data_IF_078899153466
#
_entry.id   IF_078899153466
#
_cell.length_a   1.000
_cell.length_b   1.000
_cell.length_c   1.000
_cell.angle_alpha   90.00
_cell.angle_beta   90.00
_cell.angle_gamma   90.00
#
_symmetry.space_group_name_H-M   'P 1'
#
loop_
_entity.id
_entity.type
_entity.pdbx_description
1 polymer ?
#
# COMPACT_ATOMS: atom_id res chain seq x y z
N UNK A 1 15.40 20.75 -1.64
CA UNK A 1 15.35 19.73 -2.27
C UNK A 1 14.44 18.94 -2.46
N UNK A 2 12.76 18.69 -1.10
CA UNK A 2 12.02 17.89 -1.79
C UNK A 2 11.08 18.90 -2.36
N UNK A 3 11.55 20.19 -2.23
CA UNK A 3 10.48 20.98 -3.27
C UNK A 3 10.44 21.08 -4.51
N UNK A 4 12.05 20.06 -5.02
CA UNK A 4 12.03 19.88 -6.45
C UNK A 4 11.31 18.92 -6.92
N UNK A 5 11.51 17.74 -6.16
CA UNK A 5 10.74 16.37 -6.28
C UNK A 5 9.28 16.67 -6.43
N UNK A 6 8.85 17.48 -5.45
CA UNK A 6 7.46 17.92 -5.48
C UNK A 6 6.94 18.59 -6.25
N UNK A 7 7.53 19.82 -6.88
CA UNK A 7 7.51 20.79 -7.67
C UNK A 7 7.35 19.80 -9.76
N UNK A 8 8.46 18.76 -9.51
CA UNK A 8 8.36 18.43 -10.81
C UNK A 8 7.16 17.74 -11.06
N UNK A 9 6.52 17.08 -9.92
CA UNK A 9 5.50 16.10 -10.03
C UNK A 9 3.97 17.28 -10.47
N UNK A 10 3.95 17.82 -10.99
CA UNK A 10 2.68 19.03 -11.80
C UNK A 10 2.10 18.38 -12.84
N UNK A 11 2.60 17.87 -14.15
CA UNK A 11 3.02 17.43 -15.21
C UNK A 11 3.15 16.26 -16.09
N UNK A 12 2.62 15.86 -16.93
CA UNK A 12 3.18 14.24 -17.52
C UNK A 12 4.96 14.12 -17.73
N UNK A 13 5.14 15.40 -18.40
CA UNK A 13 6.60 15.69 -19.21
C UNK A 13 7.47 15.55 -17.69
N UNK A 14 6.93 15.04 -16.62
CA UNK A 14 8.04 15.54 -15.13
C UNK A 14 8.45 14.37 -14.20
N UNK A 15 7.90 13.09 -14.72
CA UNK A 15 8.15 12.19 -13.87
C UNK A 15 9.28 11.49 -14.20
N UNK A 16 10.16 11.74 -15.21
CA UNK A 16 11.85 12.03 -15.80
C UNK A 16 12.51 12.67 -15.44
N UNK A 17 12.01 14.13 -15.28
CA UNK A 17 12.16 15.27 -14.10
C UNK A 17 12.78 14.61 -12.97
N UNK A 18 11.26 14.01 -12.26
CA UNK A 18 11.15 13.89 -10.66
C UNK A 18 12.67 12.60 -10.76
N UNK A 19 12.60 11.86 -11.42
CA UNK A 19 13.92 10.37 -11.35
C UNK A 19 14.76 11.07 -11.55
N UNK A 20 14.99 11.61 -12.73
CA UNK A 20 16.82 12.07 -12.45
C UNK A 20 16.63 13.45 -11.74
N UNK A 21 15.87 13.72 -10.98
CA UNK A 21 16.61 15.02 -10.31
C UNK A 21 16.76 14.10 -8.38
N UNK A 22 15.88 12.95 -8.79
CA UNK A 22 16.21 11.69 -7.65
C UNK A 22 17.50 11.22 -7.39
N UNK A 23 17.91 10.66 -8.83
CA UNK A 23 18.87 9.82 -9.57
C UNK A 23 20.36 11.19 -8.73
N UNK A 24 20.16 12.21 -9.71
CA UNK A 24 21.05 13.11 -9.09
C UNK A 24 21.61 13.38 -7.55
N UNK A 25 20.75 12.80 -6.54
CA UNK A 25 21.15 13.07 -5.09
C UNK A 25 22.35 11.98 -5.06
N UNK A 26 23.14 12.19 -3.73
CA UNK A 26 24.38 11.74 -3.75
C UNK A 26 23.76 10.54 -2.76
N UNK A 27 22.89 11.12 -1.66
CA UNK A 27 22.20 9.91 -0.71
C UNK A 27 20.98 10.62 0.05
N UNK A 28 19.76 10.01 -1.10
CA UNK A 28 18.49 9.75 -1.07
C UNK A 28 17.91 9.79 -0.08
N UNK A 29 17.78 10.62 1.46
CA UNK A 29 16.95 10.59 3.09
C UNK A 29 15.45 9.93 2.28
N UNK A 30 14.77 9.38 3.28
CA UNK A 30 13.55 8.75 3.43
C UNK A 30 12.71 9.61 3.17
N UNK A 31 12.72 10.77 3.25
CA UNK A 31 11.52 11.79 2.65
C UNK A 31 11.21 12.01 0.82
N UNK A 32 12.36 11.75 0.77
CA UNK A 32 12.58 12.16 -1.20
C UNK A 32 12.11 10.67 -1.82
N UNK A 33 12.22 9.65 -1.37
CA UNK A 33 11.79 8.09 -0.99
C UNK A 33 10.60 8.37 -1.65
N UNK A 34 9.87 8.90 -0.42
CA UNK A 34 8.41 9.09 -0.10
C UNK A 34 8.26 9.79 -0.83
N UNK A 35 8.34 10.87 -1.01
CA UNK A 35 7.77 11.72 -2.49
C UNK A 35 7.63 11.23 -3.51
N UNK A 36 9.12 10.47 -4.00
CA UNK A 36 9.12 9.85 -5.29
C UNK A 36 7.75 8.43 -5.59
N UNK A 37 7.85 7.59 -4.55
CA UNK A 37 6.82 6.38 -4.85
C UNK A 37 5.70 6.70 -4.51
N UNK A 38 4.97 7.66 -3.60
CA UNK A 38 3.61 8.48 -3.47
C UNK A 38 3.50 8.75 -5.25
N UNK A 39 4.25 9.67 -5.62
CA UNK A 39 3.71 10.60 -6.94
C UNK A 39 3.74 9.46 -7.62
N UNK A 40 4.70 8.96 -8.12
CA UNK A 40 3.83 7.75 -8.79
C UNK A 40 3.12 6.54 -8.91
N UNK A 41 2.66 6.62 -7.39
CA UNK A 41 1.50 5.52 -6.97
C UNK A 41 0.19 6.71 -7.34
N UNK A 42 0.50 7.88 -7.19
CA UNK A 42 -0.93 9.08 -7.02
C UNK A 42 -1.06 9.40 -9.18
N UNK A 43 0.16 9.06 -9.56
CA UNK A 43 0.03 9.00 -11.11
C UNK A 43 -0.41 7.85 -11.73
N UNK A 44 -1.38 6.77 -11.45
CA UNK A 44 -1.29 5.70 -12.25
C UNK A 44 -0.14 4.89 -12.42
N UNK A 45 1.03 4.95 -12.23
CA UNK A 45 2.06 4.05 -12.17
C UNK A 45 2.73 3.23 -11.43
N UNK A 46 1.55 2.46 -11.12
CA UNK A 46 1.42 1.35 -9.86
C UNK A 46 2.89 0.41 -9.96
N UNK A 47 3.02 0.16 -11.00
CA UNK A 47 4.34 -0.54 -11.27
C UNK A 47 5.87 0.07 -10.81
N UNK A 48 6.00 1.08 -11.71
CA UNK A 48 7.51 2.04 -11.14
C UNK A 48 7.69 2.64 -9.29
N UNK A 49 5.97 2.82 -8.66
CA UNK A 49 5.77 2.76 -7.35
C UNK A 49 6.32 1.82 -6.49
N UNK A 50 5.85 0.30 -7.24
CA UNK A 50 6.48 -0.87 -6.56
C UNK A 50 7.92 -0.89 -6.90
N UNK A 51 8.61 -0.75 -7.90
CA UNK A 51 9.98 -1.40 -8.12
C UNK A 51 10.73 0.07 -6.70
N UNK A 52 10.19 1.39 -7.29
CA UNK A 52 10.96 2.64 -6.34
C UNK A 52 10.76 1.77 -4.70
N UNK A 53 9.88 1.25 -4.41
CA UNK A 53 10.18 0.93 -2.97
C UNK A 53 10.76 -0.76 -3.04
N UNK A 54 10.95 -1.31 -4.00
CA UNK A 54 11.93 -2.13 -4.01
C UNK A 54 13.44 -2.12 -3.92
N UNK A 55 13.85 -0.96 -4.54
CA UNK A 55 14.97 -0.26 -4.59
C UNK A 55 15.57 0.30 -3.04
N UNK A 56 14.26 0.66 -2.53
CA UNK A 56 14.08 1.39 -0.59
C UNK A 56 15.07 0.46 -0.11
N UNK A 57 14.03 -1.30 -0.38
CA UNK A 57 14.24 -2.51 0.44
C UNK A 57 15.91 -2.80 0.15
N UNK A 58 16.09 -2.76 -0.85
CA UNK A 58 17.49 -3.33 -1.07
C UNK A 58 18.28 -2.25 -0.49
N UNK A 59 18.35 -1.13 -0.46
CA UNK A 59 19.22 -0.03 0.52
C UNK A 59 18.94 -0.46 2.26
N UNK A 60 17.81 -1.31 2.70
CA UNK A 60 17.78 -1.53 3.93
C UNK A 60 17.45 -0.17 4.99
N UNK A 61 16.78 0.62 4.26
CA UNK A 61 16.22 1.93 4.49
C UNK A 61 14.83 1.42 5.36
N UNK A 62 15.21 1.90 6.34
CA UNK A 62 13.60 1.66 7.04
C UNK A 62 12.35 2.14 6.66
N UNK A 63 11.32 1.61 6.16
CA UNK A 63 9.95 2.72 5.75
C UNK A 63 9.42 3.54 7.21
N UNK A 64 8.69 4.05 6.89
CA UNK A 64 7.72 4.49 7.55
C UNK A 64 6.20 4.27 7.22
N UNK A 65 5.39 4.74 8.02
CA UNK A 65 4.07 4.16 7.43
C UNK A 65 3.89 4.63 6.22
N UNK A 66 3.98 5.87 5.76
CA UNK A 66 3.43 6.77 4.74
C UNK A 66 4.13 5.96 3.36
N UNK A 67 5.35 5.51 3.47
CA UNK A 67 5.89 4.65 2.32
C UNK A 67 5.44 3.28 2.40
N UNK A 68 4.73 2.76 3.19
CA UNK A 68 4.25 1.19 3.38
C UNK A 68 2.47 1.56 2.56
N UNK A 69 1.96 2.37 3.22
CA UNK A 69 0.47 3.27 2.62
C UNK A 69 0.98 3.28 1.14
N UNK A 70 1.52 3.85 1.33
CA UNK A 70 2.28 4.49 -0.54
C UNK A 70 2.56 2.99 -1.41
N UNK A 71 2.98 2.48 -1.03
CA UNK A 71 3.12 0.89 -1.41
C UNK A 71 2.43 0.04 -1.55
N UNK A 72 1.59 -0.25 -0.47
CA UNK A 72 0.22 -1.29 -0.48
C UNK A 72 -0.47 -0.56 -1.37
N UNK A 73 -0.92 0.32 -1.43
CA UNK A 73 -1.66 1.12 -2.61
C UNK A 73 -1.10 0.31 -4.30
N UNK A 74 0.31 1.14 -4.34
CA UNK A 74 1.04 0.49 -5.57
C UNK A 74 0.66 -0.53 -5.58
N UNK A 75 0.86 -1.79 -4.70
CA UNK A 75 0.63 -3.12 -5.11
C UNK A 75 -0.90 -3.40 -5.56
N UNK A 76 -1.39 -3.09 -4.68
CA UNK A 76 -3.40 -3.16 -5.20
C UNK A 76 -3.43 -2.75 -6.67
N UNK A 77 -2.96 -1.75 -6.93
CA UNK A 77 -3.08 -1.28 -8.15
C UNK A 77 -2.47 -1.85 -9.31
N UNK A 78 -1.52 -2.53 -9.27
CA UNK A 78 -0.51 -3.14 -9.78
C UNK A 78 -0.99 -5.03 -9.90
N UNK A 79 -1.41 -5.03 -9.20
CA UNK A 79 -2.33 -6.60 -8.92
C UNK A 79 -0.67 -7.30 -8.65
N UNK A 80 -0.07 -7.10 -7.66
CA UNK A 80 1.60 -7.92 -7.83
C UNK A 80 1.55 -8.49 -6.16
N UNK A 81 1.00 -9.71 -6.44
CA UNK A 81 0.49 -10.37 -4.45
C UNK A 81 1.99 -10.77 -4.14
N UNK A 82 3.29 -10.77 -4.70
CA UNK A 82 4.07 -10.94 -4.74
C UNK A 82 5.03 -9.68 -3.74
N UNK A 83 4.62 -8.49 -3.87
CA UNK A 83 5.36 -7.50 -3.55
C UNK A 83 4.06 -7.18 -2.74
N UNK A 84 2.90 -7.22 -2.78
CA UNK A 84 2.18 -7.14 -1.75
C UNK A 84 2.26 -7.77 -0.54
N UNK A 85 2.83 -9.29 -0.42
CA UNK A 85 3.27 -9.82 0.51
C UNK A 85 4.91 -9.54 1.22
N UNK A 86 5.22 -8.92 0.39
CA UNK A 86 6.76 -8.12 1.03
C UNK A 86 6.22 -6.85 2.00
N UNK A 87 5.49 -6.21 1.35
CA UNK A 87 5.03 -4.61 2.10
C UNK A 87 4.60 -5.24 3.38
N UNK A 88 3.68 -6.13 2.95
CA UNK A 88 2.64 -6.34 4.58
C UNK A 88 3.74 -7.28 5.41
N UNK A 89 4.75 -7.94 5.54
CA UNK A 89 5.72 -8.33 5.89
C UNK A 89 6.78 -6.60 6.75
N UNK A 90 7.17 -6.19 6.01
CA UNK A 90 7.59 -5.19 6.45
C UNK A 90 7.39 -4.11 7.34
N UNK A 91 5.45 -4.55 6.86
CA UNK A 91 4.63 -3.42 7.81
C UNK A 91 4.76 -4.40 9.27
N UNK A 92 4.65 -5.49 9.47
CA UNK A 92 5.18 -6.36 10.85
C UNK A 92 6.58 -6.03 11.26
N UNK A 93 6.95 -6.01 10.64
CA UNK A 93 8.33 -5.55 11.00
C UNK A 93 8.95 -4.33 11.88
N UNK A 94 8.33 -3.69 10.91
CA UNK A 94 8.83 -2.43 11.22
C UNK A 94 7.42 -1.52 12.51
N UNK A 95 6.67 -2.70 13.31
CA UNK A 95 6.03 -2.19 14.35
C UNK A 95 4.58 -1.76 14.05
N UNK A 96 4.09 -1.80 12.62
CA UNK A 96 2.83 -1.06 12.18
C UNK A 96 2.20 -2.61 11.65
N UNK A 97 2.35 -3.67 11.98
CA UNK A 97 1.07 -4.83 11.79
C UNK A 97 -0.68 -4.60 12.72
N UNK A 98 -0.19 -3.93 14.00
CA UNK A 98 -1.50 -3.64 13.95
C UNK A 98 -1.83 -1.96 13.88
N UNK A 99 -1.35 -1.38 13.28
CA UNK A 99 -1.82 0.16 12.67
C UNK A 99 -3.33 0.07 11.61
N UNK A 100 -4.43 0.44 12.56
CA UNK A 100 -6.04 0.17 11.90
C UNK A 100 -5.80 0.80 10.22
N UNK A 101 -4.96 2.12 9.99
CA UNK A 101 -5.20 2.51 8.70
C UNK A 101 -4.15 1.83 7.43
N UNK A 102 -3.22 1.31 8.51
CA UNK A 102 -2.57 0.47 7.22
C UNK A 102 -2.73 -0.89 7.14
N UNK A 103 -3.48 -1.70 8.29
CA UNK A 103 -4.31 -2.38 7.95
C UNK A 103 -5.46 -2.92 7.20
N UNK A 104 -5.86 -1.50 7.31
CA UNK A 104 -7.73 -1.64 6.38
C UNK A 104 -6.51 -1.20 4.61
N UNK A 105 -5.78 -0.76 4.48
CA UNK A 105 -5.08 -0.68 3.60
C UNK A 105 -4.38 -2.20 2.82
N UNK A 106 -3.62 -2.97 3.58
CA UNK A 106 -3.22 -4.27 3.47
C UNK A 106 -4.60 -4.75 3.16
N UNK A 107 -5.85 -4.95 3.61
CA UNK A 107 -6.89 -5.68 3.41
C UNK A 107 -7.43 -5.24 2.08
N UNK A 108 -7.51 -4.24 1.81
CA UNK A 108 -8.13 -3.86 0.80
C UNK A 108 -6.30 -4.60 -1.14
N UNK A 109 -5.48 -3.77 -0.48
CA UNK A 109 -4.52 -4.70 -1.13
C UNK A 109 -4.45 -6.09 -1.35
N UNK A 110 -4.81 -6.76 -0.45
CA UNK A 110 -4.93 -8.65 -0.55
C UNK A 110 -5.95 -8.44 -1.42
N UNK A 111 -7.57 -8.04 -1.14
CA UNK A 111 -8.37 -7.95 -1.66
C UNK A 111 -8.24 -7.59 -3.59
N UNK A 112 -7.53 -6.96 -3.78
CA UNK A 112 -7.44 -6.57 -5.27
C UNK A 112 -6.41 -7.46 -5.85
N UNK A 113 -5.21 -7.64 -5.04
CA UNK A 113 -4.52 -9.06 -5.63
C UNK A 113 -4.78 -10.20 -5.57
N UNK A 114 -6.24 -10.39 -4.99
CA UNK A 114 -7.08 -11.54 -5.57
C UNK A 114 -6.89 -12.78 -4.17
N UNK A 115 -6.48 -12.29 -2.91
CA UNK A 115 -5.47 -13.24 -1.90
C UNK A 115 -6.81 -12.56 -0.39
N UNK A 116 -8.03 -13.12 -0.57
CA UNK A 116 -9.06 -13.01 0.13
C UNK A 116 -8.76 -13.35 1.47
N UNK A 117 -8.09 -14.82 1.43
CA UNK A 117 -7.36 -15.64 2.61
C UNK A 117 -6.31 -14.75 3.52
N UNK A 118 -5.86 -13.82 3.11
CA UNK A 118 -4.71 -12.66 3.99
C UNK A 118 -4.92 -11.71 3.44
N UNK A 119 -6.15 -11.13 3.52
CA UNK A 119 -7.03 -10.16 3.56
C UNK A 119 -7.81 -10.36 4.60
N UNK A 120 -8.37 -11.87 5.21
CA UNK A 120 -9.11 -12.05 6.05
C UNK A 120 -7.83 -12.49 7.76
N UNK A 121 -6.91 -12.75 7.09
CA UNK A 121 -6.04 -13.02 7.82
C UNK A 121 -5.64 -11.92 8.60
N UNK A 122 -5.79 -10.56 8.00
CA UNK A 122 -4.87 -8.91 8.45
C UNK A 122 -6.15 -8.71 9.22
N UNK A 123 -7.65 -8.23 8.88
CA UNK A 123 -8.37 -8.45 9.40
C UNK A 123 -8.36 -9.07 11.24
N UNK A 124 -7.97 -10.24 10.99
CA UNK A 124 -8.17 -10.86 12.16
C UNK A 124 -6.77 -10.25 13.08
N UNK A 125 -6.21 -9.69 12.45
CA UNK A 125 -4.75 -9.60 13.47
C UNK A 125 -5.26 -8.01 13.96
N UNK A 126 -6.27 -7.02 13.47
CA UNK A 126 -6.50 -5.90 14.23
C UNK A 126 -7.07 -5.91 15.25
N UNK A 127 -7.13 -5.51 16.06
CA UNK A 127 -6.99 -5.14 17.85
C UNK A 127 -8.86 -4.54 17.59
N UNK A 128 -9.06 -3.43 16.54
CA UNK A 128 -10.19 -2.51 16.47
C UNK A 128 -10.31 -2.99 14.80
N UNK A 129 -11.54 -2.34 14.69
CA UNK A 129 -12.20 -2.70 13.20
C UNK A 129 -12.81 -1.76 13.24
N UNK A 130 -12.97 -0.65 12.16
CA UNK A 130 -14.10 0.24 11.77
C UNK A 130 -14.98 -0.42 10.41
N UNK A 131 -15.23 0.87 9.83
CA UNK A 131 -16.43 0.41 8.91
C UNK A 131 -15.63 -0.27 7.48
N UNK A 132 -14.04 0.82 7.48
CA UNK A 132 -13.21 0.70 6.87
C UNK A 132 -12.99 -0.95 6.51
N UNK A 133 -12.51 -1.28 8.03
CA UNK A 133 -11.97 -2.59 8.01
C UNK A 133 -13.42 -4.04 7.45
N UNK A 134 -14.42 -3.57 7.64
CA UNK A 134 -15.55 -4.38 7.19
C UNK A 134 -15.66 -4.14 5.33
N UNK A 135 -15.40 -3.62 4.94
CA UNK A 135 -15.92 -2.96 3.72
C UNK A 135 -14.65 -3.62 3.25
N UNK A 136 -13.93 -3.88 3.63
CA UNK A 136 -12.24 -3.47 2.75
C UNK A 136 -12.43 -5.40 2.37
N UNK A 137 -13.18 -6.16 3.81
CA UNK A 137 -12.99 -7.44 3.62
C UNK A 137 -14.04 -7.82 3.24
N UNK A 138 -14.74 -7.40 2.60
CA UNK A 138 -16.39 -7.44 2.00
C UNK A 138 -15.65 -7.48 0.50
N UNK A 139 -15.18 -6.33 -0.26
CA UNK A 139 -13.94 -6.61 -1.28
C UNK A 139 -13.35 -7.35 -1.52
N UNK A 140 -12.84 -7.76 -0.35
CA UNK A 140 -11.71 -8.74 -0.99
C UNK A 140 -12.53 -9.71 -1.61
N UNK A 141 -13.53 -10.36 -0.80
CA UNK A 141 -14.29 -11.86 -0.78
C UNK A 141 -14.64 -11.72 -2.51
N UNK A 142 -15.54 -10.51 -2.09
CA UNK A 142 -16.30 -9.66 -3.98
C UNK A 142 -15.27 -10.11 -5.12
N UNK A 143 -14.34 -9.30 -5.05
CA UNK A 143 -12.97 -9.50 -5.83
C UNK A 143 -12.54 -10.84 -6.50
N UNK A 144 -12.81 -11.56 -5.31
CA UNK A 144 -12.70 -13.42 -5.48
C UNK A 144 -13.46 -14.11 -5.92
N UNK A 145 -14.46 -13.54 -6.05
CA UNK A 145 -15.63 -14.28 -6.45
C UNK A 145 -16.55 -15.34 -5.53
N UNK A 146 -16.19 -14.65 -4.16
CA UNK A 146 -16.75 -15.27 -3.36
C UNK A 146 -18.10 -14.88 -2.65
N UNK A 147 -19.02 -14.30 -3.19
CA UNK A 147 -20.53 -13.69 -2.68
C UNK A 147 -20.75 -14.08 -1.30
N UNK A 148 -21.07 -15.39 -1.20
CA UNK A 148 -22.04 -15.82 -0.09
C UNK A 148 -20.71 -15.69 1.07
N UNK A 149 -19.63 -15.77 1.36
CA UNK A 149 -18.92 -15.06 2.25
C UNK A 149 -18.86 -14.20 2.12
N UNK A 150 -18.89 -13.13 1.57
CA UNK A 150 -19.02 -11.91 1.39
C UNK A 150 -20.57 -10.83 2.24
N UNK A 151 -21.32 -11.63 2.30
CA UNK A 151 -22.88 -11.80 2.68
C UNK A 151 -22.76 -12.13 4.32
N UNK A 152 -21.85 -13.25 4.70
CA UNK A 152 -21.91 -13.05 5.76
C UNK A 152 -20.91 -12.11 6.62
N UNK A 153 -20.04 -11.91 6.04
CA UNK A 153 -19.24 -11.06 6.64
C UNK A 153 -20.06 -9.72 7.02
N UNK A 154 -20.78 -9.12 5.99
CA UNK A 154 -22.05 -7.79 5.94
C UNK A 154 -23.00 -8.50 7.06
N UNK A 155 -23.22 -9.24 7.67
CA UNK A 155 -24.36 -9.38 8.56
C UNK A 155 -23.60 -9.80 9.96
N UNK A 156 -21.90 -10.65 10.01
CA UNK A 156 -21.58 -10.12 11.14
C UNK A 156 -21.04 -8.88 11.36
N UNK A 157 -20.79 -7.86 10.23
CA UNK A 157 -20.69 -6.06 10.80
C UNK A 157 -21.80 -5.51 11.27
N UNK A 158 -23.29 -6.24 10.64
CA UNK A 158 -24.10 -5.31 11.20
C UNK A 158 -25.09 -5.99 12.65
N UNK A 159 -24.58 -6.87 13.32
CA UNK A 159 -24.84 -7.13 14.38
C UNK A 159 -24.25 -6.87 15.73
N UNK A 160 -22.68 -5.96 15.46
CA UNK A 160 -22.15 -5.52 16.48
C UNK A 160 -22.31 -4.19 16.88
N UNK A 161 -23.32 -3.15 16.27
CA UNK A 161 -24.04 -2.20 16.57
C UNK A 161 -25.04 -2.08 17.46
#
# INVERSE_FOLDING_TARGET
>A
MIIVVKAAARHKTNEERARKAFDGMPDPDLRSWTALITTYAKRGLPRESVRLYDELRKKRIKPDKFVLLSAAKACAAAVDLAKARDVHKDAVEYGFGSDLVLGNALIDMYGKCGSHEEARRVFGELVERDVISWTSLVAAYVNSGLPSDAFRVLRDMGSKE
#
